data_IF_770514850853
#
_entry.id   IF_770514850853
#
_cell.length_a   1.000
_cell.length_b   1.000
_cell.length_c   1.000
_cell.angle_alpha   90.00
_cell.angle_beta   90.00
_cell.angle_gamma   90.00
#
_symmetry.space_group_name_H-M   'P 1'
#
loop_
_entity.id
_entity.type
_entity.pdbx_description
1 polymer ?
#
# COMPACT_ATOMS: atom_id res chain seq x y z
N UNK A 1 6.74 -15.43 -17.19
CA UNK A 1 6.57 -14.45 -17.16
C UNK A 1 6.94 -13.64 -16.12
N UNK A 2 8.11 -12.78 -16.06
CA UNK A 2 8.06 -12.20 -14.57
C UNK A 2 7.20 -10.88 -14.68
N UNK A 3 7.15 -10.80 -13.14
CA UNK A 3 6.09 -9.23 -12.96
C UNK A 3 7.30 -7.85 -13.29
N UNK A 4 8.13 -7.95 -14.12
CA UNK A 4 8.72 -7.49 -14.05
C UNK A 4 8.31 -7.22 -16.02
N UNK A 5 8.38 -7.46 -16.73
CA UNK A 5 7.74 -7.55 -17.90
C UNK A 5 6.41 -6.79 -18.14
N UNK A 6 5.97 -6.37 -17.12
CA UNK A 6 4.80 -4.98 -16.91
C UNK A 6 5.67 -3.79 -17.08
N UNK A 7 6.69 -4.22 -16.57
CA UNK A 7 7.72 -2.36 -15.90
C UNK A 7 8.52 -1.83 -17.54
N UNK A 8 8.43 -2.57 -18.90
CA UNK A 8 9.03 -2.56 -20.05
C UNK A 8 8.50 -1.30 -20.86
N UNK A 9 8.03 -0.43 -20.44
CA UNK A 9 7.14 1.05 -21.49
C UNK A 9 6.88 2.24 -21.34
N UNK A 10 7.36 2.13 -19.89
CA UNK A 10 7.27 3.83 -19.65
C UNK A 10 7.70 4.16 -18.53
N UNK A 11 8.10 3.53 -17.29
CA UNK A 11 8.65 4.73 -16.42
C UNK A 11 9.52 4.06 -15.64
N UNK A 12 11.28 4.34 -16.34
CA UNK A 12 12.13 4.28 -15.76
C UNK A 12 12.83 5.30 -14.66
N UNK A 13 11.40 6.17 -14.88
CA UNK A 13 11.74 7.68 -13.77
C UNK A 13 11.58 6.62 -12.19
N UNK A 14 9.80 5.77 -12.08
CA UNK A 14 9.61 4.99 -11.14
C UNK A 14 10.65 4.49 -10.74
N UNK A 15 11.48 3.64 -11.31
CA UNK A 15 12.64 2.59 -10.91
C UNK A 15 13.62 3.05 -10.70
N UNK A 16 13.99 4.34 -10.62
CA UNK A 16 15.38 5.11 -10.40
C UNK A 16 15.26 5.34 -9.06
N UNK A 17 13.53 6.14 -8.97
CA UNK A 17 13.17 6.51 -7.50
C UNK A 17 12.80 5.89 -6.63
N UNK A 18 12.39 4.35 -6.73
CA UNK A 18 11.99 3.35 -6.31
C UNK A 18 13.98 2.77 -5.50
N UNK A 19 15.11 2.42 -6.47
CA UNK A 19 16.37 2.60 -6.33
C UNK A 19 17.13 3.29 -5.09
N UNK A 20 16.86 4.37 -5.71
CA UNK A 20 17.36 5.94 -4.50
C UNK A 20 16.53 5.54 -2.88
N UNK A 21 15.35 5.45 -3.10
CA UNK A 21 14.80 5.27 -1.82
C UNK A 21 14.91 3.63 -1.04
N UNK A 22 15.34 2.63 -1.92
CA UNK A 22 15.77 1.26 -1.18
C UNK A 22 17.41 1.82 -0.71
N UNK A 23 18.15 2.47 -1.39
CA UNK A 23 19.61 2.83 -1.07
C UNK A 23 19.46 3.77 -0.13
N UNK A 24 18.16 4.77 0.14
CA UNK A 24 18.43 5.43 1.17
C UNK A 24 17.68 4.88 2.54
N UNK A 25 17.21 4.12 2.41
CA UNK A 25 16.25 3.98 3.84
C UNK A 25 15.82 2.44 3.65
N UNK A 26 16.62 1.39 2.80
CA UNK A 26 16.71 -0.14 3.31
C UNK A 26 17.42 -0.46 4.33
N UNK A 27 18.26 0.44 4.81
CA UNK A 27 18.56 0.09 6.16
C UNK A 27 18.23 0.96 7.53
N UNK A 28 17.07 1.58 7.13
CA UNK A 28 16.67 2.30 8.43
C UNK A 28 17.37 2.19 9.49
N UNK A 29 17.09 2.68 10.41
CA UNK A 29 17.48 2.57 11.85
C UNK A 29 16.49 3.67 13.00
N UNK A 30 15.80 2.47 14.00
CA UNK A 30 14.46 3.52 14.88
C UNK A 30 15.34 5.03 15.61
N UNK A 31 15.77 5.22 15.49
CA UNK A 31 16.48 6.63 15.90
C UNK A 31 16.05 7.56 14.67
N UNK A 32 16.23 6.84 13.59
CA UNK A 32 16.75 8.39 12.71
C UNK A 32 15.07 8.50 11.89
N UNK A 33 13.98 7.66 12.62
CA UNK A 33 12.81 8.42 12.41
C UNK A 33 12.31 9.39 12.98
N UNK A 34 12.54 10.43 14.08
CA UNK A 34 11.92 11.27 14.34
C UNK A 34 12.67 12.50 13.32
N UNK A 35 13.95 12.20 13.15
CA UNK A 35 14.28 13.18 11.80
C UNK A 35 13.95 13.53 10.67
N UNK A 36 13.26 12.29 10.52
CA UNK A 36 12.51 12.19 8.73
C UNK A 36 11.27 13.19 9.07
N UNK A 37 11.62 13.95 7.73
CA UNK A 37 10.29 14.61 7.02
C UNK A 37 8.76 14.26 6.88
N UNK A 38 8.16 14.62 7.74
CA UNK A 38 6.65 14.29 7.53
C UNK A 38 5.91 13.93 5.86
N UNK A 39 6.82 14.14 4.92
CA UNK A 39 6.37 14.35 3.28
C UNK A 39 7.19 12.83 3.17
N UNK A 40 7.94 12.50 3.95
CA UNK A 40 8.67 11.34 3.55
C UNK A 40 8.65 9.98 4.47
N UNK A 41 7.95 10.61 5.70
CA UNK A 41 8.37 8.93 7.03
C UNK A 41 7.56 7.94 6.25
N UNK A 42 6.35 8.16 5.74
CA UNK A 42 5.98 6.78 4.94
C UNK A 42 6.78 6.14 4.01
N UNK A 43 7.10 6.59 3.04
CA UNK A 43 7.87 6.43 1.68
C UNK A 43 9.33 5.67 2.66
N UNK A 44 9.74 6.27 3.54
CA UNK A 44 11.33 5.81 3.87
C UNK A 44 10.90 4.59 4.94
N UNK A 45 9.35 4.28 5.33
CA UNK A 45 9.12 2.93 6.27
C UNK A 45 8.65 1.90 5.46
N UNK A 46 8.08 2.40 4.73
CA UNK A 46 7.86 1.25 3.48
C UNK A 46 8.74 0.73 2.40
N UNK A 47 10.04 1.39 2.30
CA UNK A 47 10.99 0.95 1.71
C UNK A 47 11.43 0.47 1.92
N UNK A 48 12.03 0.99 3.57
CA UNK A 48 12.59 -0.18 4.74
C UNK A 48 11.77 -1.84 4.56
N UNK A 49 10.48 -2.17 4.76
CA UNK A 49 9.50 -2.73 4.97
C UNK A 49 10.00 -3.41 3.35
N UNK A 50 10.16 -2.92 2.38
CA UNK A 50 10.32 -3.81 0.68
C UNK A 50 11.71 -3.92 0.44
N UNK A 51 12.72 -3.65 1.31
CA UNK A 51 14.19 -4.16 1.28
C UNK A 51 14.34 -5.58 2.09
N UNK A 52 13.21 -5.87 2.89
CA UNK A 52 12.72 -7.06 3.26
C UNK A 52 12.19 -8.29 2.32
N UNK A 53 12.21 -7.92 1.11
CA UNK A 53 10.98 -8.67 0.10
C UNK A 53 12.21 -9.04 -0.80
N UNK A 54 13.29 -7.91 -1.15
CA UNK A 54 14.38 -8.36 -2.14
C UNK A 54 15.07 -9.90 -2.52
N UNK A 55 14.93 -10.81 -1.43
CA UNK A 55 14.84 -12.03 -1.70
C UNK A 55 13.98 -12.55 -2.42
N UNK A 56 12.69 -12.38 -2.42
CA UNK A 56 11.54 -13.19 -2.38
C UNK A 56 10.69 -12.39 -2.84
N UNK A 57 10.31 -11.85 -3.80
CA UNK A 57 9.15 -11.13 -4.21
C UNK A 57 7.90 -12.35 -4.46
N UNK A 58 8.37 -13.38 -4.43
CA UNK A 58 6.90 -13.98 -4.68
C UNK A 58 6.26 -14.36 -3.90
N UNK A 59 6.65 -14.23 -2.46
CA UNK A 59 6.20 -14.31 -0.98
C UNK A 59 6.21 -13.02 0.21
N UNK A 60 5.42 -11.85 -0.98
CA UNK A 60 5.53 -10.60 -0.25
C UNK A 60 4.08 -11.38 1.00
N UNK A 61 3.38 -12.41 0.62
CA UNK A 61 2.55 -12.19 1.88
C UNK A 61 2.80 -13.15 3.22
N UNK A 62 4.04 -13.94 2.79
CA UNK A 62 4.68 -14.26 4.17
C UNK A 62 5.32 -13.41 4.67
N UNK A 63 6.33 -12.46 4.02
CA UNK A 63 7.28 -11.70 5.06
C UNK A 63 6.10 -10.42 5.55
N UNK A 64 4.87 -9.95 4.71
CA UNK A 64 3.91 -9.24 5.67
C UNK A 64 3.41 -9.60 6.62
N UNK A 65 3.10 -10.93 6.80
CA UNK A 65 2.21 -11.68 7.91
C UNK A 65 3.54 -12.34 9.26
N UNK A 66 4.95 -11.94 8.47
CA UNK A 66 6.09 -12.05 9.45
C UNK A 66 6.34 -10.80 10.49
N UNK A 67 5.30 -9.22 9.93
CA UNK A 67 5.58 -8.16 10.07
C UNK A 67 4.93 -7.95 11.82
N UNK A 68 5.74 -6.90 12.50
CA UNK A 68 4.50 -6.67 13.42
C UNK A 68 3.44 -5.95 12.90
N UNK A 69 2.25 -5.91 13.81
CA UNK A 69 1.16 -5.12 13.36
C UNK A 69 1.14 -3.58 13.03
N UNK A 70 1.80 -2.66 13.50
CA UNK A 70 2.17 -1.34 13.33
C UNK A 70 2.83 -1.32 12.16
N UNK A 71 3.81 -2.46 11.49
CA UNK A 71 4.37 -1.98 9.97
C UNK A 71 3.26 -2.68 9.21
N UNK A 72 2.55 -3.82 9.75
CA UNK A 72 1.37 -3.99 8.55
C UNK A 72 0.53 -2.84 8.34
N UNK A 73 -0.27 -1.91 9.35
CA UNK A 73 -0.47 -1.12 9.03
C UNK A 73 -0.26 -0.14 8.25
N UNK A 74 0.95 0.46 8.27
CA UNK A 74 1.35 1.30 7.83
C UNK A 74 1.46 1.08 6.13
N UNK A 75 2.28 -0.33 6.09
CA UNK A 75 2.56 -0.87 4.45
C UNK A 75 1.30 -0.72 3.59
N UNK A 76 0.59 -1.49 4.67
CA UNK A 76 -0.71 -1.74 3.36
C UNK A 76 -1.92 -0.53 3.19
N UNK A 77 -1.63 0.64 4.69
CA UNK A 77 -2.43 1.67 3.85
C UNK A 77 -1.77 2.38 2.53
N UNK A 78 -0.82 2.55 2.68
CA UNK A 78 0.55 3.12 1.41
C UNK A 78 0.34 2.46 0.35
N UNK A 79 0.13 1.61 0.35
CA UNK A 79 0.28 0.45 -1.00
C UNK A 79 -1.12 0.50 -1.63
N UNK A 80 -2.07 -0.10 -0.55
CA UNK A 80 -3.18 0.09 -1.41
C UNK A 80 -4.16 1.27 -2.04
N UNK A 81 -3.27 2.67 -1.26
CA UNK A 81 -3.79 4.34 -1.49
C UNK A 81 -3.04 4.47 -2.79
N UNK A 82 -2.21 4.01 -3.34
CA UNK A 82 -1.17 3.59 -4.35
C UNK A 82 -2.04 3.31 -5.59
N UNK A 83 -2.67 1.71 -4.91
CA UNK A 83 -3.49 0.85 -6.48
C UNK A 83 -4.30 1.45 -6.47
N UNK A 84 -5.21 2.62 -5.73
CA UNK A 84 -6.47 3.22 -5.72
C UNK A 84 -6.47 4.17 -6.44
N UNK A 85 -5.46 5.19 -6.43
CA UNK A 85 -5.14 6.51 -6.82
C UNK A 85 -4.76 6.08 -8.57
N UNK A 86 -4.35 4.95 -8.68
CA UNK A 86 -3.38 4.69 -9.98
C UNK A 86 -4.41 4.25 -10.97
N UNK A 87 -5.68 3.35 -10.78
CA UNK A 87 -6.59 3.14 -11.39
C UNK A 87 -7.73 2.29 -10.69
N UNK A 88 -8.15 3.21 -9.24
CA UNK A 88 -8.96 2.54 -8.86
C UNK A 88 -8.92 1.57 -8.20
N UNK A 89 -10.32 1.14 -7.43
CA UNK A 89 -10.68 -0.02 -6.58
C UNK A 89 -10.53 -1.25 -7.25
N UNK A 90 -11.01 -1.14 -8.87
CA UNK A 90 -10.91 -2.19 -9.86
C UNK A 90 -9.96 -2.67 -9.69
N UNK A 91 -8.87 -1.36 -9.79
CA UNK A 91 -7.49 -2.26 -10.16
C UNK A 91 -6.49 -2.57 -8.58
N UNK A 92 -6.90 -2.35 -7.35
CA UNK A 92 -6.50 -2.49 -6.43
C UNK A 92 -7.44 -4.26 -5.98
N UNK A 93 -8.48 -4.82 -6.47
CA UNK A 93 -8.65 -5.98 -6.40
C UNK A 93 -8.35 -6.53 -7.28
N UNK A 94 -8.06 -6.06 -8.42
CA UNK A 94 -7.21 -6.96 -9.79
C UNK A 94 -5.92 -7.65 -9.11
N UNK A 95 -4.87 -6.52 -8.89
CA UNK A 95 -3.73 -6.73 -8.28
C UNK A 95 -3.26 -7.32 -6.93
N UNK A 96 -4.33 -7.09 -5.97
CA UNK A 96 -4.35 -7.88 -4.86
C UNK A 96 -5.46 -8.77 -3.97
N UNK A 97 -5.42 -9.25 -2.89
CA UNK A 97 -6.40 -9.70 -2.71
C UNK A 97 -6.97 -9.20 -1.85
N UNK A 98 -8.09 -9.46 -1.43
CA UNK A 98 -9.71 -9.15 -0.70
C UNK A 98 -8.81 -8.48 0.96
N UNK A 99 -8.42 -9.95 1.17
CA UNK A 99 -7.79 -10.02 2.42
C UNK A 99 -6.78 -8.69 3.21
N UNK A 100 -5.75 -8.80 1.75
CA UNK A 100 -4.65 -7.02 1.80
C UNK A 100 -5.31 -5.86 1.55
N UNK A 101 -6.51 -5.64 1.51
CA UNK A 101 -7.48 -4.72 1.02
C UNK A 101 -8.23 -4.58 2.41
N UNK A 102 -8.77 -5.41 2.92
CA UNK A 102 -9.44 -5.33 4.43
C UNK A 102 -8.00 -5.10 5.64
N UNK A 103 -6.90 -4.89 5.52
CA UNK A 103 -5.68 -5.02 6.18
C UNK A 103 -5.72 -3.82 6.05
N UNK A 104 -5.73 -3.18 4.98
CA UNK A 104 -5.72 -1.52 4.52
C UNK A 104 -6.62 -0.93 5.32
N UNK A 105 -7.84 -1.44 5.39
CA UNK A 105 -9.27 -0.72 6.34
C UNK A 105 -8.43 -0.37 7.34
N UNK A 106 -8.22 -1.67 7.80
CA UNK A 106 -7.70 -1.58 9.34
C UNK A 106 -6.68 -0.50 9.71
N UNK A 107 -5.90 -0.69 8.91
CA UNK A 107 -4.53 0.10 8.75
C UNK A 107 -4.66 1.81 8.74
N UNK A 108 -6.11 2.52 8.07
CA UNK A 108 -6.36 3.28 8.00
C UNK A 108 -6.80 3.67 9.47
N UNK A 109 -7.65 2.67 9.72
CA UNK A 109 -8.11 3.16 11.16
C UNK A 109 -7.21 3.38 12.12
N UNK A 110 -6.05 2.54 12.52
CA UNK A 110 -4.86 2.49 13.28
C UNK A 110 -4.35 3.71 13.47
N UNK A 111 -3.87 3.92 11.98
CA UNK A 111 -2.88 5.27 11.90
C UNK A 111 -4.37 6.74 12.42
N UNK A 112 -5.36 6.77 11.99
CA UNK A 112 -6.21 7.60 12.49
C UNK A 112 -7.26 8.65 11.09
N UNK A 113 -7.17 7.81 10.85
CA UNK A 113 -7.88 7.89 9.20
C UNK A 113 -9.03 7.11 9.38
N UNK A 114 -9.81 6.62 10.37
CA UNK A 114 -11.47 6.01 9.82
C UNK A 114 -11.99 6.46 8.76
N UNK A 115 -12.16 7.38 8.18
CA UNK A 115 -12.86 7.68 7.27
C UNK A 115 -12.66 6.95 5.52
N UNK A 116 -11.27 6.24 5.52
CA UNK A 116 -10.67 6.04 4.02
C UNK A 116 -10.63 4.27 4.54
N UNK A 117 -10.88 3.84 5.91
CA UNK A 117 -11.06 2.36 6.18
C UNK A 117 -12.62 2.42 5.81
N UNK A 118 -13.71 3.18 6.08
CA UNK A 118 -15.15 2.94 5.75
C UNK A 118 -15.42 2.94 3.97
N UNK A 119 -14.76 3.86 3.52
CA UNK A 119 -14.90 3.63 1.60
C UNK A 119 -14.11 2.47 1.56
N UNK A 120 -13.21 2.18 1.90
CA UNK A 120 -12.22 0.73 1.56
C UNK A 120 -13.15 -0.39 1.62
N UNK A 121 -14.19 -0.26 3.03
CA UNK A 121 -15.00 -1.63 3.54
C UNK A 121 -16.43 -1.34 2.49
N UNK A 122 -16.92 -0.48 1.59
CA UNK A 122 -18.06 -0.49 1.36
C UNK A 122 -17.11 -0.57 -0.15
N UNK A 123 -16.47 -0.62 -0.74
CA UNK A 123 -15.54 -1.14 -1.76
C UNK A 123 -15.74 -2.46 -1.96
N UNK A 124 -15.07 -3.27 -0.62
CA UNK A 124 -14.98 -4.75 0.34
C UNK A 124 -16.74 -5.24 0.01
N UNK A 125 -17.43 -4.31 0.52
CA UNK A 125 -18.91 -5.02 -0.09
C UNK A 125 -19.46 -5.22 -1.22
N UNK A 126 -18.81 -4.26 -1.85
CA UNK A 126 -19.61 -4.52 -3.68
C UNK A 126 -18.58 -5.30 -4.04
N UNK A 127 -17.70 -5.47 -3.99
CA UNK A 127 -16.80 -7.11 -4.33
C UNK A 127 -17.25 -7.93 -3.86
N UNK A 128 -17.58 -7.78 -3.00
CA UNK A 128 -18.21 -9.56 -2.65
C UNK A 128 -19.79 -9.95 -3.25
N UNK A 129 -20.35 -8.53 -2.93
CA UNK A 129 -22.06 -8.99 -3.60
C UNK A 129 -21.67 -9.16 -4.74
N UNK A 130 -20.78 -8.55 -5.71
CA UNK A 130 -20.76 -8.72 -7.01
C UNK A 130 -20.27 -10.00 -7.30
N UNK A 131 -19.53 -11.03 -6.94
CA UNK A 131 -19.26 -12.40 -6.54
C UNK A 131 -18.37 -12.29 -7.76
N UNK A 132 -17.41 -10.93 -8.34
CA UNK A 132 -16.83 -11.11 -8.70
C UNK A 132 -15.33 -11.40 -8.21
N UNK A 133 -14.47 -12.60 -8.98
CA UNK A 133 -12.93 -12.93 -8.85
C UNK A 133 -12.51 -12.31 -9.97
N UNK A 134 -11.12 -11.34 -9.15
CA UNK A 134 -10.04 -11.34 -10.36
C UNK A 134 -9.71 -12.89 -10.75
N UNK A 135 -10.47 -13.32 -11.81
CA UNK A 135 -10.69 -14.52 -12.61
C UNK A 135 -9.49 -15.10 -13.31
N UNK A 136 -8.67 -14.12 -13.76
CA UNK A 136 -7.41 -13.79 -14.58
C UNK A 136 -6.34 -13.12 -14.45
N UNK A 137 -5.44 -13.16 -15.46
CA UNK A 137 -4.26 -12.27 -15.45
C UNK A 137 -3.77 -11.78 -17.02
N UNK A 138 -4.97 -12.03 -17.75
CA UNK A 138 -4.58 -11.22 -19.08
C UNK A 138 -5.33 -9.70 -18.86
N UNK A 139 -4.81 -9.24 -20.21
CA UNK A 139 -4.70 -7.46 -20.15
C UNK A 139 -6.53 -7.77 -20.20
N UNK A 140 -7.42 -8.09 -21.26
CA UNK A 140 -8.86 -8.38 -21.32
C UNK A 140 -9.49 -8.77 -20.14
N UNK A 141 -9.20 -9.88 -19.02
CA UNK A 141 -9.72 -9.73 -17.91
C UNK A 141 -9.44 -8.64 -17.01
N UNK A 142 -8.43 -7.76 -17.21
CA UNK A 142 -7.96 -6.36 -16.26
C UNK A 142 -9.20 -5.97 -16.60
N UNK A 143 -8.96 -5.08 -18.14
CA UNK A 143 -10.18 -4.37 -19.18
C UNK A 143 -11.39 -4.72 -18.51
N UNK A 144 -12.25 -6.11 -18.59
CA UNK A 144 -13.26 -6.18 -18.46
C UNK A 144 -13.64 -6.19 -16.46
N UNK A 145 -12.56 -6.03 -15.77
CA UNK A 145 -12.70 -6.26 -14.29
C UNK A 145 -12.89 -4.95 -14.19
N UNK A 146 -12.14 -3.65 -14.77
CA UNK A 146 -11.76 -2.49 -14.73
C UNK A 146 -12.59 -1.34 -15.19
N UNK A 147 -13.63 -2.14 -16.29
CA UNK A 147 -14.84 -1.68 -16.69
C UNK A 147 -15.90 -1.68 -16.09
N UNK A 148 -15.79 -2.16 -14.91
CA UNK A 148 -16.96 -2.36 -13.96
C UNK A 148 -17.19 -0.93 -12.95
N UNK A 149 -18.31 0.04 -13.51
CA UNK A 149 -19.12 1.00 -13.01
C UNK A 149 -19.18 1.10 -11.57
N UNK A 150 -19.40 -0.22 -11.04
CA UNK A 150 -19.64 -0.49 -9.37
C UNK A 150 -19.14 0.34 -8.39
N UNK A 151 -17.83 0.20 -8.95
CA UNK A 151 -16.70 1.24 -8.29
C UNK A 151 -16.76 2.62 -8.06
N UNK A 152 -16.82 3.49 -9.02
CA UNK A 152 -16.99 4.46 -9.61
C UNK A 152 -17.68 5.84 -7.80
N UNK A 153 -18.43 5.40 -7.27
CA UNK A 153 -18.92 5.81 -6.28
C UNK A 153 -17.86 6.18 -5.33
N UNK A 154 -17.27 4.92 -5.19
CA UNK A 154 -16.44 4.59 -3.89
C UNK A 154 -15.07 5.11 -4.55
N UNK A 155 -14.33 5.06 -5.74
CA UNK A 155 -13.46 5.93 -6.10
C UNK A 155 -13.33 7.14 -6.18
N UNK A 156 -14.64 7.96 -5.91
CA UNK A 156 -14.74 9.34 -5.95
C UNK A 156 -14.69 9.67 -4.64
N UNK A 157 -15.63 8.74 -3.43
CA UNK A 157 -15.17 9.59 -2.20
C UNK A 157 -13.78 8.84 -1.39
N UNK A 158 -13.35 8.16 -1.96
CA UNK A 158 -11.67 7.26 -2.06
C UNK A 158 -11.14 8.92 -2.24
N UNK A 159 -10.61 9.60 -3.49
CA UNK A 159 -10.22 10.59 -4.08
C UNK A 159 -10.25 11.99 -2.90
N UNK A 160 -11.62 11.86 -2.84
CA UNK A 160 -12.42 13.08 -2.17
C UNK A 160 -11.89 13.33 -0.95
N UNK A 161 -11.49 11.52 0.12
CA UNK A 161 -11.41 11.79 1.08
C UNK A 161 -9.75 11.71 1.52
N UNK A 162 -9.20 11.10 0.28
CA UNK A 162 -7.87 10.89 0.70
C UNK A 162 -6.77 12.00 0.70
N UNK A 163 -6.23 12.85 0.98
CA UNK A 163 -4.93 13.51 1.32
C UNK A 163 -3.94 13.26 2.23
N UNK A 164 -2.72 13.67 0.78
CA UNK A 164 -1.42 12.72 1.33
C UNK A 164 -0.50 13.14 2.41
N UNK A 165 -1.09 14.71 2.70
CA UNK A 165 -0.11 15.45 3.70
C UNK A 165 -0.87 15.20 4.88
N UNK A 166 -2.31 15.12 5.48
CA UNK A 166 -2.98 14.40 6.18
C UNK A 166 -2.33 13.14 6.49
N UNK A 167 -2.30 12.00 5.45
CA UNK A 167 -2.13 11.22 5.75
C UNK A 167 -0.75 10.86 6.63
N UNK A 168 0.32 11.26 5.83
CA UNK A 168 2.02 11.18 6.18
C UNK A 168 1.51 11.73 7.83
N UNK A 169 1.25 13.27 8.03
CA UNK A 169 1.34 13.41 9.15
C UNK A 169 0.38 13.03 10.35
N UNK A 170 -0.77 12.06 10.22
CA UNK A 170 -1.31 10.66 10.86
C UNK A 170 -0.15 9.61 11.04
N UNK A 171 0.28 9.34 10.10
CA UNK A 171 1.19 8.30 10.14
C UNK A 171 2.53 8.25 10.70
N UNK A 172 3.37 9.31 10.69
CA UNK A 172 3.99 10.16 11.50
C UNK A 172 3.92 9.69 12.70
N UNK A 173 2.89 10.28 13.06
CA UNK A 173 2.46 9.84 14.43
C UNK A 173 2.54 8.25 15.12
N UNK A 174 1.69 7.95 14.37
CA UNK A 174 1.63 6.17 14.71
C UNK A 174 3.01 5.74 14.62
N UNK A 175 4.07 5.84 13.68
CA UNK A 175 5.15 5.62 13.65
C UNK A 175 5.89 5.73 14.89
N UNK A 176 6.04 7.13 15.11
CA UNK A 176 6.67 7.31 16.13
C UNK A 176 6.34 6.88 17.75
N UNK A 177 5.05 6.64 17.89
CA UNK A 177 3.98 5.96 18.56
C UNK A 177 4.49 4.28 19.29
N UNK A 178 4.91 3.64 17.86
CA UNK A 178 5.01 2.43 17.82
C UNK A 178 7.02 2.53 17.46
N UNK A 179 7.69 3.03 17.61
CA UNK A 179 8.99 3.34 16.71
C UNK A 179 9.79 2.07 16.81
N UNK A 180 9.42 1.18 18.00
CA UNK A 180 10.84 0.21 18.21
C UNK A 180 10.06 -1.12 17.10
N UNK A 181 8.91 -1.00 16.80
CA UNK A 181 8.80 -1.95 15.48
C UNK A 181 9.15 -1.28 14.21
N UNK A 182 9.61 -0.01 14.16
CA UNK A 182 10.16 0.33 12.14
C UNK A 182 11.99 0.71 12.61
N UNK A 183 12.52 0.11 11.35
CA UNK A 183 13.83 0.23 11.76
C UNK A 183 14.67 -1.22 12.20
N UNK A 184 15.68 -0.88 11.70
CA UNK A 184 16.55 -1.89 12.58
C UNK A 184 17.09 -1.67 13.78
N UNK A 185 16.63 -2.13 15.25
CA UNK A 185 16.62 -2.16 16.31
C UNK A 185 18.64 -1.79 16.80
N UNK A 186 18.80 -0.99 17.31
CA UNK A 186 20.13 -0.90 17.60
C UNK A 186 20.94 -2.73 18.58
N UNK A 187 21.70 -2.62 18.90
CA UNK A 187 22.38 -4.08 19.14
C UNK A 187 22.53 -3.87 20.54
#
# INVERSE_FOLDING_TARGET
>A
MSKFDFLTSGDFRGAEEFMEKQKRYGSLKSEELESIPESEIVSAVTSWIESKFAEDWHDMGRVINSLPTPCINVYCADYISKEIRDGGFGQAFFNTSRDFIGIAAEGFRAVGYPKLGDVIEQALKINYDSGKKAAGRSIEDFLAFAANDDYKTVDKDFCRVFDEGKFNRLAKDYILRYKKYFGKAEP
#
